data_IF_716275045327
#
_entry.id   IF_716275045327
#
_cell.length_a   1.000
_cell.length_b   1.000
_cell.length_c   1.000
_cell.angle_alpha   90.00
_cell.angle_beta   90.00
_cell.angle_gamma   90.00
#
_symmetry.space_group_name_H-M   'P 1'
#
loop_
_entity.id
_entity.type
_entity.pdbx_description
1 polymer ?
#
# COMPACT_ATOMS: atom_id res chain seq x y z
N UNK A 1 3.16 19.67 7.30
CA UNK A 1 2.90 18.91 5.70
C UNK A 1 1.60 19.41 5.23
N UNK A 2 1.08 20.01 4.37
CA UNK A 2 -0.35 20.14 3.77
C UNK A 2 -0.51 18.81 2.81
N UNK A 3 -0.85 17.72 3.39
CA UNK A 3 -1.22 16.66 2.89
C UNK A 3 -2.67 16.12 2.04
N UNK A 4 -2.19 16.25 0.96
CA UNK A 4 -3.76 16.33 0.59
C UNK A 4 -4.13 14.91 -0.40
N UNK A 5 -2.93 14.38 -0.34
CA UNK A 5 -2.69 12.51 -0.81
C UNK A 5 -1.79 11.87 0.31
N UNK A 6 -2.74 11.00 1.08
CA UNK A 6 -1.65 10.22 1.74
C UNK A 6 -1.97 8.37 1.30
N UNK A 7 -1.24 7.63 0.92
CA UNK A 7 -0.80 6.16 0.71
C UNK A 7 -0.62 5.85 1.64
N UNK A 8 -1.11 4.87 2.07
CA UNK A 8 -1.05 4.00 3.47
C UNK A 8 -0.66 2.53 2.61
N UNK A 9 0.66 1.99 2.93
CA UNK A 9 1.25 0.75 2.54
C UNK A 9 1.84 -0.12 3.38
N UNK A 10 2.09 -1.49 3.40
CA UNK A 10 2.54 -2.96 3.65
C UNK A 10 1.83 -3.88 3.04
N UNK A 11 2.64 -5.16 3.98
CA UNK A 11 1.75 -6.58 3.28
C UNK A 11 0.40 -6.62 3.80
N UNK A 12 0.30 -7.60 3.16
CA UNK A 12 -1.60 -8.12 3.66
C UNK A 12 -1.30 -8.37 5.36
N UNK A 13 -2.48 -7.89 6.35
CA UNK A 13 -2.70 -7.93 7.67
C UNK A 13 -1.38 -7.02 8.26
N UNK A 14 -1.08 -6.02 7.69
CA UNK A 14 -0.49 -4.66 8.42
C UNK A 14 -1.58 -3.57 8.90
N UNK A 15 -2.79 -3.95 8.52
CA UNK A 15 -3.88 -3.23 9.14
C UNK A 15 -3.97 -1.75 8.06
N UNK A 16 -3.74 -1.78 6.84
CA UNK A 16 -3.59 -0.82 5.91
C UNK A 16 -5.39 -0.42 6.01
N UNK A 17 -5.97 -0.73 5.54
CA UNK A 17 -7.25 -0.40 5.35
C UNK A 17 -8.20 -0.21 6.67
N UNK A 18 -8.02 -0.61 7.58
CA UNK A 18 -8.64 0.05 8.95
C UNK A 18 -8.05 1.22 9.35
N UNK A 19 -6.49 1.63 9.26
CA UNK A 19 -6.04 2.64 8.96
C UNK A 19 -6.80 3.59 7.92
N UNK A 20 -6.73 3.08 6.50
CA UNK A 20 -7.02 4.44 5.70
C UNK A 20 -8.56 5.05 6.17
N UNK A 21 -9.65 3.95 5.70
CA UNK A 21 -10.62 4.37 6.85
C UNK A 21 -10.75 5.07 7.58
N UNK A 22 -10.29 4.86 8.72
CA UNK A 22 -10.00 5.87 10.21
C UNK A 22 -9.19 7.17 9.87
N UNK A 23 -8.17 6.90 9.37
CA UNK A 23 -7.80 8.52 8.80
C UNK A 23 -8.84 9.19 7.70
N UNK A 24 -9.07 8.36 6.72
CA UNK A 24 -10.42 9.18 5.76
C UNK A 24 -10.73 9.63 6.60
N UNK A 25 -12.06 9.06 7.73
CA UNK A 25 -12.92 10.11 8.63
C UNK A 25 -12.57 10.76 9.35
N UNK A 26 -10.99 11.07 9.90
CA UNK A 26 -10.82 11.82 10.88
C UNK A 26 -10.60 13.20 9.76
N UNK A 27 -10.01 13.14 8.98
CA UNK A 27 -9.60 14.10 7.53
C UNK A 27 -10.56 14.66 6.83
N UNK A 28 -11.57 14.17 6.65
CA UNK A 28 -12.72 14.18 6.26
C UNK A 28 -12.33 14.33 4.32
N UNK A 29 -11.52 13.43 4.04
CA UNK A 29 -10.62 12.84 2.71
C UNK A 29 -11.53 11.55 2.54
N UNK A 30 -11.56 11.41 1.05
CA UNK A 30 -12.11 10.54 -0.13
C UNK A 30 -11.09 9.16 0.66
N UNK A 31 -11.48 8.55 0.77
CA UNK A 31 -11.29 7.36 0.72
C UNK A 31 -11.25 6.31 -0.32
N UNK A 32 -9.84 5.67 -0.88
CA UNK A 32 -9.57 4.86 -2.09
C UNK A 32 -9.22 3.40 -1.42
N UNK A 33 -9.90 2.44 -1.84
CA UNK A 33 -9.50 1.20 -1.75
C UNK A 33 -8.79 0.15 -2.59
N UNK A 34 -7.88 -0.35 -2.43
CA UNK A 34 -7.05 -1.05 -3.43
C UNK A 34 -8.36 -2.40 -4.23
N UNK A 35 -8.88 -2.47 -5.12
CA UNK A 35 -9.60 -2.89 -5.91
C UNK A 35 -9.51 -3.89 -6.41
N UNK A 36 -8.67 -5.07 -5.38
CA UNK A 36 -8.24 -6.01 -6.18
C UNK A 36 -8.88 -7.69 -6.29
N UNK A 37 -10.31 -7.41 -5.71
CA UNK A 37 -11.42 -8.35 -5.72
C UNK A 37 -12.38 -8.51 -6.80
N UNK A 38 -12.17 -9.46 -7.64
CA UNK A 38 -12.52 -10.16 -8.53
C UNK A 38 -11.35 -10.03 -9.39
N UNK A 39 -10.31 -10.38 -9.49
CA UNK A 39 -9.24 -10.79 -10.45
C UNK A 39 -9.34 -12.00 -10.73
N UNK A 40 -10.08 -12.21 -12.27
CA UNK A 40 -10.28 -13.63 -12.31
C UNK A 40 -8.73 -14.47 -12.46
N UNK A 41 -8.23 -13.87 -12.53
CA UNK A 41 -7.07 -14.73 -13.07
C UNK A 41 -6.07 -15.45 -11.42
N UNK A 42 -6.67 -14.77 -10.51
CA UNK A 42 -6.19 -15.48 -9.34
C UNK A 42 -7.40 -16.65 -8.46
N UNK A 43 -7.84 -16.96 -9.29
CA UNK A 43 -9.10 -18.15 -9.13
C UNK A 43 -7.96 -19.63 -8.87
N UNK A 44 -8.68 -20.49 -8.37
CA UNK A 44 -8.45 -21.71 -8.38
C UNK A 44 -7.94 -22.16 -9.45
N UNK A 45 -8.61 -22.13 -10.39
CA UNK A 45 -8.49 -22.54 -11.80
C UNK A 45 -7.41 -22.40 -12.95
N UNK A 46 -6.83 -20.88 -12.58
CA UNK A 46 -5.74 -20.10 -12.85
C UNK A 46 -4.20 -20.71 -12.38
N UNK A 47 -4.32 -20.89 -11.21
CA UNK A 47 -3.08 -21.29 -10.08
C UNK A 47 -1.87 -22.22 -11.03
N UNK A 48 -1.18 -22.03 -11.13
CA UNK A 48 0.00 -22.63 -12.10
C UNK A 48 -0.29 -22.86 -13.30
N UNK A 49 -1.26 -22.15 -13.62
CA UNK A 49 -1.00 -22.31 -15.69
C UNK A 49 -0.01 -20.67 -16.21
N UNK A 50 0.88 -21.45 -17.43
CA UNK A 50 1.69 -20.35 -17.95
C UNK A 50 1.12 -19.30 -17.90
N UNK A 51 1.56 -18.36 -17.98
CA UNK A 51 0.95 -16.54 -17.57
C UNK A 51 0.04 -16.28 -16.68
N UNK A 52 -0.36 -16.93 -16.41
CA UNK A 52 -1.72 -16.35 -15.39
C UNK A 52 -0.85 -15.26 -14.28
N UNK A 53 0.13 -15.75 -13.88
CA UNK A 53 0.43 -14.49 -13.14
C UNK A 53 0.73 -12.90 -13.43
N UNK A 54 1.03 -13.21 -14.92
CA UNK A 54 1.36 -11.93 -15.83
C UNK A 54 0.07 -11.64 -16.29
N UNK A 55 -1.21 -12.14 -16.29
CA UNK A 55 -2.47 -11.58 -16.50
C UNK A 55 -3.21 -10.93 -15.17
N UNK A 56 -2.55 -11.80 -14.09
CA UNK A 56 -2.69 -11.25 -12.93
C UNK A 56 -2.04 -10.15 -12.53
N UNK A 57 -1.42 -10.02 -12.78
CA UNK A 57 -0.27 -8.70 -12.39
C UNK A 57 -1.29 -7.65 -13.66
N UNK A 58 -1.09 -8.11 -14.56
CA UNK A 58 -1.74 -6.31 -15.52
C UNK A 58 -3.11 -6.15 -15.13
N UNK A 59 -3.72 -6.82 -14.77
CA UNK A 59 -5.51 -6.45 -14.28
C UNK A 59 -5.23 -5.75 -13.38
N UNK A 60 -4.27 -6.35 -11.78
CA UNK A 60 -4.20 -5.58 -10.81
C UNK A 60 -3.62 -3.96 -11.50
N UNK A 61 -2.74 -4.07 -12.15
CA UNK A 61 -1.98 -2.84 -12.66
C UNK A 61 -2.81 -1.82 -13.28
N UNK A 62 -3.39 -2.09 -14.46
CA UNK A 62 -4.75 -1.28 -15.20
C UNK A 62 -5.71 -0.66 -14.37
N UNK A 63 -6.19 -1.99 -13.29
CA UNK A 63 -7.48 -1.60 -12.44
C UNK A 63 -6.69 -0.46 -11.39
N UNK A 64 -5.74 -0.40 -11.22
CA UNK A 64 -5.27 0.60 -10.15
C UNK A 64 -5.08 1.86 -11.01
N UNK A 65 -4.37 1.67 -12.27
CA UNK A 65 -4.23 2.88 -13.08
C UNK A 65 -5.71 3.58 -13.13
N UNK A 66 -6.58 2.90 -13.78
CA UNK A 66 -7.92 3.28 -13.76
C UNK A 66 -8.51 4.02 -12.44
N UNK A 67 -8.46 3.43 -11.37
CA UNK A 67 -8.58 4.52 -10.13
C UNK A 67 -7.92 5.51 -10.23
N UNK A 68 -6.44 5.72 -10.21
CA UNK A 68 -5.52 6.80 -9.79
C UNK A 68 -5.92 7.81 -10.81
N UNK A 69 -6.75 7.34 -12.30
CA UNK A 69 -7.37 8.61 -13.82
C UNK A 69 -8.49 9.13 -12.92
N UNK A 70 -9.40 8.44 -12.18
CA UNK A 70 -10.54 8.60 -11.40
C UNK A 70 -10.52 9.64 -10.49
N UNK A 71 -9.37 9.51 -10.00
CA UNK A 71 -9.12 10.28 -8.40
C UNK A 71 -8.78 11.68 -8.93
N UNK A 72 -7.48 11.57 -10.35
CA UNK A 72 -7.51 12.92 -10.43
C UNK A 72 -8.58 13.95 -11.28
N UNK A 73 -9.46 13.17 -11.68
CA UNK A 73 -10.74 13.71 -12.89
C UNK A 73 -11.60 14.43 -11.36
N UNK A 74 -11.67 13.69 -10.13
CA UNK A 74 -12.38 13.74 -9.14
C UNK A 74 -12.22 14.75 -7.73
N UNK A 75 -10.91 15.50 -7.95
CA UNK A 75 -10.47 15.84 -6.92
C UNK A 75 -11.17 17.58 -7.01
N UNK A 76 -11.99 17.92 -7.49
CA UNK A 76 -12.67 18.95 -7.88
C UNK A 76 -13.71 18.77 -6.10
N UNK A 77 -13.84 18.15 -5.15
CA UNK A 77 -14.82 17.84 -4.21
C UNK A 77 -14.59 17.40 -3.07
N UNK A 78 -12.94 16.79 -3.47
CA UNK A 78 -12.65 16.61 -1.37
C UNK A 78 -10.86 16.99 -1.64
N UNK A 79 -10.55 17.67 -0.24
CA UNK A 79 -9.91 18.53 0.43
C UNK A 79 -8.40 17.82 0.37
N UNK A 80 -9.13 16.05 0.78
CA UNK A 80 -7.69 15.56 0.51
C UNK A 80 -8.04 13.85 0.14
N UNK A 81 -7.35 12.96 0.07
CA UNK A 81 -7.41 11.59 -0.11
C UNK A 81 -6.64 10.60 0.84
N UNK A 82 -7.28 9.81 1.26
CA UNK A 82 -6.52 8.63 1.97
C UNK A 82 -6.62 7.12 0.92
N UNK A 83 -5.58 6.59 0.56
CA UNK A 83 -5.43 5.77 -0.33
C UNK A 83 -5.22 4.51 0.54
N UNK A 84 -5.35 3.12 0.84
CA UNK A 84 -4.61 1.94 1.13
C UNK A 84 -4.05 1.12 0.57
N UNK A 85 -3.41 1.74 -1.08
CA UNK A 85 -2.56 1.10 -1.56
C UNK A 85 -1.33 2.50 -2.30
N UNK A 86 -0.44 1.87 -2.84
CA UNK A 86 0.83 2.89 -3.11
C UNK A 86 0.67 2.04 -4.52
N UNK A 87 0.82 2.79 -5.45
CA UNK A 87 0.72 2.67 -7.04
C UNK A 87 2.00 1.78 -7.49
N UNK A 88 2.93 2.15 -6.62
CA UNK A 88 4.41 1.26 -7.16
C UNK A 88 4.33 0.32 -5.95
N UNK A 89 3.61 -0.22 -5.27
CA UNK A 89 3.53 -1.85 -4.80
C UNK A 89 3.11 -2.72 -5.62
N UNK A 90 2.84 -2.64 -7.13
CA UNK A 90 2.67 -3.65 -7.86
C UNK A 90 3.82 -4.33 -8.69
N UNK A 91 4.93 -3.32 -8.38
CA UNK A 91 6.37 -3.66 -8.93
C UNK A 91 6.88 -4.85 -7.53
N UNK A 92 5.92 -4.66 -5.92
CA UNK A 92 6.86 -5.55 -5.19
C UNK A 92 6.10 -7.07 -5.98
N UNK A 93 5.34 -7.21 -6.21
CA UNK A 93 4.28 -8.44 -6.71
C UNK A 93 5.27 -8.87 -8.36
N UNK A 94 5.19 -7.89 -8.88
CA UNK A 94 5.67 -8.49 -10.24
C UNK A 94 7.14 -8.81 -9.99
N UNK A 95 8.03 -8.45 -9.38
CA UNK A 95 9.48 -8.88 -8.84
C UNK A 95 9.45 -10.43 -8.48
N UNK A 96 8.56 -10.51 -7.80
CA UNK A 96 8.12 -11.66 -6.90
C UNK A 96 7.76 -13.37 -7.70
N UNK A 97 6.72 -12.18 -8.93
CA UNK A 97 6.12 -13.48 -9.50
C UNK A 97 5.98 -13.67 -11.23
N UNK A 98 6.85 -12.85 -11.47
CA UNK A 98 6.73 -12.74 -13.02
C UNK A 98 8.18 -13.24 -13.46
N UNK A 99 8.29 -14.07 -14.50
CA UNK A 99 9.71 -14.47 -15.27
C UNK A 99 10.31 -13.27 -15.64
N UNK A 100 11.33 -13.23 -16.42
CA UNK A 100 12.23 -12.21 -17.00
C UNK A 100 11.73 -11.56 -18.34
N UNK A 101 10.90 -12.58 -19.10
CA UNK A 101 10.41 -11.92 -20.19
C UNK A 101 9.02 -11.18 -19.86
N UNK A 102 8.22 -11.80 -18.99
CA UNK A 102 7.19 -11.18 -18.23
C UNK A 102 7.66 -10.14 -17.73
N UNK A 103 8.29 -9.92 -16.58
CA UNK A 103 8.49 -8.52 -15.96
C UNK A 103 9.27 -7.67 -17.07
N UNK A 104 9.94 -8.00 -18.52
CA UNK A 104 10.17 -6.85 -19.18
C UNK A 104 9.19 -5.99 -19.60
N UNK A 105 7.64 -6.54 -20.26
CA UNK A 105 6.84 -6.15 -20.82
C UNK A 105 6.07 -5.09 -19.38
N UNK A 106 5.67 -6.13 -18.37
CA UNK A 106 5.39 -5.32 -17.83
C UNK A 106 6.01 -4.05 -17.29
N UNK A 107 7.74 -4.17 -16.81
CA UNK A 107 7.93 -3.09 -16.37
C UNK A 107 7.59 -1.78 -17.37
N UNK A 108 7.86 -1.81 -19.40
CA UNK A 108 7.20 -0.97 -20.16
C UNK A 108 5.86 -0.44 -19.83
N UNK A 109 4.94 -1.63 -19.74
CA UNK A 109 3.65 -0.79 -19.44
C UNK A 109 3.36 0.07 -18.54
N UNK A 110 3.94 -0.21 -17.28
CA UNK A 110 4.47 0.50 -15.84
C UNK A 110 4.39 1.97 -16.19
N UNK A 111 6.11 1.67 -16.94
CA UNK A 111 6.89 3.20 -16.82
C UNK A 111 5.50 3.89 -17.71
N UNK A 112 4.92 3.22 -18.68
CA UNK A 112 4.07 4.11 -19.38
C UNK A 112 2.69 4.63 -18.66
N UNK A 113 2.28 3.94 -17.69
CA UNK A 113 1.19 4.36 -17.32
C UNK A 113 1.16 5.19 -15.77
N UNK A 114 2.56 5.17 -15.15
CA UNK A 114 2.82 5.57 -14.11
C UNK A 114 2.72 6.86 -14.47
N UNK A 115 3.11 7.74 -15.48
CA UNK A 115 3.35 8.91 -16.03
C UNK A 115 2.25 9.44 -15.30
N UNK A 116 1.18 9.19 -15.73
CA UNK A 116 0.06 9.92 -15.53
C UNK A 116 -0.93 9.23 -14.06
N UNK A 117 -0.31 9.10 -13.18
CA UNK A 117 -0.32 8.77 -11.76
C UNK A 117 0.07 9.94 -10.90
N UNK A 118 -1.21 9.96 -9.94
CA UNK A 118 -0.85 11.55 -8.90
C UNK A 118 0.22 10.88 -7.68
N UNK A 119 1.14 11.63 -7.93
CA UNK A 119 2.13 10.84 -6.67
C UNK A 119 1.10 11.15 -5.15
N UNK A 120 1.86 10.83 -4.09
CA UNK A 120 0.89 11.36 -2.51
C UNK A 120 2.23 12.03 -2.23
N UNK A 121 1.39 13.05 -1.72
CA UNK A 121 2.10 13.76 -0.94
C UNK A 121 3.12 13.61 0.62
N UNK A 122 2.45 12.07 1.22
CA UNK A 122 2.97 10.98 1.90
C UNK A 122 2.96 9.77 1.64
N UNK A 123 3.68 8.54 2.08
CA UNK A 123 3.31 7.20 2.05
C UNK A 123 3.52 6.77 3.50
N UNK A 124 2.80 6.44 4.11
CA UNK A 124 2.74 5.70 5.72
C UNK A 124 2.91 3.87 5.12
N UNK A 125 4.11 3.26 5.36
CA UNK A 125 4.59 2.34 5.61
C UNK A 125 4.17 1.77 6.76
N UNK A 126 3.30 0.64 7.18
CA UNK A 126 3.06 0.25 8.36
C UNK A 126 4.02 -1.37 8.38
N UNK A 127 5.10 -1.29 9.20
CA UNK A 127 5.56 -2.33 9.19
C UNK A 127 5.40 -3.36 10.13
N UNK A 128 5.83 -4.64 9.79
CA UNK A 128 5.48 -5.56 11.27
C UNK A 128 6.37 -6.78 10.66
N UNK A 129 7.20 -7.52 11.73
CA UNK A 129 7.96 -9.08 11.87
C UNK A 129 6.69 -10.07 11.18
N UNK A 130 7.54 -10.62 10.42
CA UNK A 130 6.54 -11.95 9.75
C UNK A 130 5.77 -12.76 10.60
N UNK A 131 6.04 -12.84 11.91
CA UNK A 131 5.18 -13.67 12.91
C UNK A 131 3.99 -13.10 13.42
N UNK A 132 4.45 -11.83 13.93
CA UNK A 132 3.11 -10.99 13.59
C UNK A 132 2.45 -10.83 12.64
N UNK A 133 2.45 -10.81 11.52
CA UNK A 133 1.78 -10.46 10.40
C UNK A 133 0.82 -12.24 9.83
N UNK A 134 1.73 -13.55 10.09
CA UNK A 134 1.62 -14.30 10.11
C UNK A 134 0.27 -14.81 11.32
N UNK A 135 0.14 -14.50 12.51
CA UNK A 135 -0.55 -14.21 13.92
C UNK A 135 -2.04 -13.69 13.55
N UNK A 136 -1.66 -12.64 13.19
CA UNK A 136 -2.82 -11.46 12.36
C UNK A 136 -3.73 -12.15 11.36
N UNK A 137 -3.03 -12.71 10.20
CA UNK A 137 -3.97 -12.94 8.84
C UNK A 137 -4.78 -14.59 9.19
N UNK A 138 -4.06 -15.51 9.95
CA UNK A 138 -4.43 -16.43 10.90
C UNK A 138 -4.05 -17.74 9.39
N UNK A 139 -2.91 -17.43 8.32
CA UNK A 139 -2.76 -18.03 7.53
C UNK A 139 -1.26 -18.57 7.34
N UNK A 140 -1.44 -19.51 6.59
CA UNK A 140 0.20 -20.71 6.32
C UNK A 140 0.60 -20.39 4.65
N UNK A 141 0.54 -19.27 4.78
CA UNK A 141 1.19 -18.48 3.33
C UNK A 141 2.86 -18.86 3.46
N UNK A 142 3.42 -20.06 2.34
CA UNK A 142 5.15 -20.47 3.23
C UNK A 142 5.82 -18.90 2.39
N UNK A 143 5.16 -18.06 1.28
CA UNK A 143 5.83 -17.19 0.20
C UNK A 143 5.59 -15.80 1.68
N UNK A 144 5.30 -15.64 2.72
CA UNK A 144 4.95 -14.52 3.29
C UNK A 144 5.88 -13.67 3.93
N UNK A 145 7.55 -14.78 4.64
CA UNK A 145 8.89 -14.52 4.72
C UNK A 145 9.30 -13.73 3.42
N UNK A 146 9.50 -13.63 2.47
CA UNK A 146 9.81 -13.40 1.17
C UNK A 146 9.27 -12.18 0.46
N UNK A 147 7.96 -11.89 0.90
CA UNK A 147 6.88 -10.86 0.57
C UNK A 147 7.13 -9.30 1.72
N UNK A 148 7.16 -10.21 2.89
CA UNK A 148 7.47 -8.97 4.23
C UNK A 148 9.04 -8.30 3.61
N UNK A 149 10.20 -9.66 3.19
CA UNK A 149 11.62 -8.92 2.82
C UNK A 149 10.88 -7.90 1.67
N UNK A 150 10.51 -8.03 0.74
CA UNK A 150 10.29 -7.53 -0.26
C UNK A 150 10.22 -5.92 0.02
N UNK A 151 8.63 -5.98 0.67
CA UNK A 151 8.08 -4.84 1.05
C UNK A 151 9.29 -3.79 1.70
N UNK A 152 9.83 -4.48 2.73
CA UNK A 152 10.85 -3.76 3.54
C UNK A 152 11.91 -3.71 2.68
N UNK A 153 12.78 -4.38 1.36
CA UNK A 153 13.40 -3.81 0.49
C UNK A 153 13.23 -2.64 -0.20
N UNK A 154 11.97 -2.47 -0.55
CA UNK A 154 11.06 -1.37 -1.20
C UNK A 154 11.90 -0.68 -0.92
N UNK A 155 10.75 -0.34 0.53
CA UNK A 155 10.54 0.83 1.18
C UNK A 155 12.09 1.68 1.90
N UNK A 156 12.58 0.57 2.22
CA UNK A 156 13.90 0.87 2.52
C UNK A 156 14.93 1.95 1.17
N UNK A 157 14.53 1.67 0.20
CA UNK A 157 15.12 2.65 -0.52
C UNK A 157 14.49 3.36 -1.77
N UNK A 158 12.68 3.64 -0.94
CA UNK A 158 11.64 4.05 -1.55
C UNK A 158 12.13 5.84 -1.11
N UNK A 159 12.34 6.65 -2.06
CA UNK A 159 12.82 8.20 -1.74
C UNK A 159 11.39 9.19 -2.96
N UNK A 160 10.67 8.51 -3.87
CA UNK A 160 10.05 9.39 -4.34
C UNK A 160 9.11 10.17 -3.84
N UNK A 161 8.81 10.15 -2.63
CA UNK A 161 7.72 11.00 -1.63
C UNK A 161 8.08 10.70 0.00
N UNK A 162 7.89 11.73 0.46
CA UNK A 162 8.32 11.62 2.25
C UNK A 162 7.22 10.31 2.40
N UNK A 163 8.26 9.53 3.08
CA UNK A 163 7.72 8.49 3.83
C UNK A 163 7.81 8.37 5.15
N UNK A 164 6.69 7.93 5.79
CA UNK A 164 6.55 7.38 7.57
C UNK A 164 6.81 6.02 7.38
N UNK A 165 7.76 5.40 8.18
CA UNK A 165 7.35 4.44 8.20
C UNK A 165 6.89 3.55 10.19
N UNK A 166 5.51 2.93 9.89
CA UNK A 166 5.29 3.01 11.49
C UNK A 166 5.30 1.76 11.49
N UNK A 167 6.00 1.05 12.80
CA UNK A 167 5.98 -0.02 13.98
C UNK A 167 4.72 -0.51 13.94
N UNK A 168 4.20 -1.60 13.84
CA UNK A 168 2.60 -1.99 14.23
C UNK A 168 2.68 -3.16 14.67
N UNK A 169 3.54 -3.92 15.50
CA UNK A 169 4.13 -5.08 16.45
C UNK A 169 2.95 -5.02 17.47
N UNK A 170 3.07 -4.15 18.05
CA UNK A 170 2.27 -3.69 19.27
C UNK A 170 1.53 -2.84 19.14
N UNK A 171 0.68 -2.22 17.78
CA UNK A 171 -0.18 -1.95 18.01
C UNK A 171 -1.73 -2.78 17.54
N UNK A 172 -2.67 -2.09 18.03
CA UNK A 172 -4.35 -2.39 18.17
C UNK A 172 -4.31 -2.25 16.82
N UNK A 173 -4.94 -3.33 15.87
CA UNK A 173 -5.14 -2.42 14.04
C UNK A 173 -6.61 -2.18 14.38
N UNK A 174 -7.31 -2.07 15.12
CA UNK A 174 -8.43 -1.31 15.03
C UNK A 174 -7.81 0.41 15.58
N UNK A 175 -7.35 0.96 15.63
CA UNK A 175 -6.53 2.14 15.69
C UNK A 175 -7.33 3.14 16.81
N UNK A 176 -7.12 2.63 17.93
CA UNK A 176 -7.76 3.77 18.83
C UNK A 176 -7.77 4.81 19.01
N UNK A 177 -8.57 6.05 18.77
CA UNK A 177 -7.85 7.19 18.68
C UNK A 177 -6.75 8.15 19.55
N UNK A 178 -6.84 7.46 20.66
CA UNK A 178 -5.37 8.37 20.84
C UNK A 178 -4.33 7.59 20.50
N UNK A 179 -4.60 6.58 19.30
CA UNK A 179 -3.14 6.38 18.32
C UNK A 179 -3.45 6.63 17.82
N UNK A 180 -4.57 7.01 16.94
CA UNK A 180 -4.88 8.01 15.53
C UNK A 180 -4.55 9.23 15.89
N UNK A 181 -4.53 9.87 16.93
CA UNK A 181 -4.26 11.20 16.88
C UNK A 181 -2.72 11.36 17.49
N UNK A 182 -2.46 10.52 17.88
CA UNK A 182 -0.57 10.29 17.85
C UNK A 182 -0.24 10.38 16.72
N UNK A 183 -0.48 9.63 15.79
CA UNK A 183 -0.28 8.79 14.54
C UNK A 183 -0.69 10.64 13.81
N UNK A 184 -1.58 11.28 13.59
CA UNK A 184 -2.00 12.48 13.18
C UNK A 184 -0.53 13.70 13.57
N UNK A 185 -0.38 13.76 14.69
CA UNK A 185 0.51 14.44 15.17
C UNK A 185 2.21 14.08 14.34
N UNK A 186 2.64 13.29 14.57
CA UNK A 186 3.59 12.77 13.70
C UNK A 186 3.38 13.15 12.46
N UNK A 187 2.27 12.89 11.60
CA UNK A 187 2.36 13.25 10.06
C UNK A 187 2.48 14.34 9.98
N UNK A 188 1.83 15.29 11.05
CA UNK A 188 2.14 16.66 10.88
C UNK A 188 3.07 17.34 10.82
N UNK A 189 3.96 16.90 11.85
CA UNK A 189 5.29 17.33 12.05
C UNK A 189 6.33 16.72 10.43
N UNK A 190 5.80 15.71 9.98
CA UNK A 190 6.85 15.51 8.93
C UNK A 190 7.39 16.78 8.30
N UNK A 191 8.61 17.06 7.74
CA UNK A 191 8.80 18.36 6.83
C UNK A 191 9.48 17.18 5.67
N UNK A 192 9.74 15.66 5.13
CA UNK A 192 10.21 15.59 4.33
C UNK A 192 10.89 14.12 4.78
N UNK A 193 11.57 13.88 3.39
CA UNK A 193 12.53 12.38 3.61
C UNK A 193 11.80 11.71 4.71
N UNK A 194 12.71 10.47 5.29
CA UNK A 194 12.02 9.34 5.43
C UNK A 194 12.11 9.34 7.43
N UNK A 195 11.00 9.06 7.66
CA UNK A 195 10.93 8.77 9.18
C UNK A 195 10.59 7.52 10.02
N UNK A 196 11.20 7.15 11.14
CA UNK A 196 10.78 5.79 11.21
C UNK A 196 9.82 6.39 12.96
N UNK A 197 8.42 5.53 13.22
CA UNK A 197 7.89 6.18 14.13
C UNK A 197 6.83 4.42 14.83
N UNK A 198 7.02 4.77 16.32
CA UNK A 198 7.21 3.56 17.24
C UNK A 198 5.79 4.16 18.02
N UNK A 199 4.58 3.76 17.92
CA UNK A 199 3.53 3.95 18.77
C UNK A 199 3.47 3.31 19.77
N UNK A 200 3.19 4.66 20.96
CA UNK A 200 3.13 4.27 22.18
C UNK A 200 1.81 3.35 22.54
N UNK A 201 1.99 2.48 23.06
CA UNK A 201 1.17 1.78 23.97
C UNK A 201 -0.09 2.66 24.57
N UNK A 202 -1.32 3.33 24.57
CA UNK A 202 -1.84 3.36 25.84
C UNK A 202 -2.23 2.49 26.38
N UNK A 203 -1.54 2.44 27.69
CA UNK A 203 -1.74 1.42 28.99
C UNK A 203 -3.10 1.64 29.46
#
# INVERSE_FOLDING_TARGET
>A
LECRYIAIEGPAGAGKGTLAARLASRLDAALVLDETDGNPFLGEDHVGRPGSAFQAQLFCLLGRHRQQITLRQGDLFSHATVSDYLFDKDKIYAFQTLDDNELFIYQRLYDLLSREVTQPDLVVFLQAPVEVIRRRRKDRDRRLPELVEAFNHFFFHYTATPLLVVETSQIDLTWPDAALDDLLRQIQQMHGGKQYYVPRNSA
#
